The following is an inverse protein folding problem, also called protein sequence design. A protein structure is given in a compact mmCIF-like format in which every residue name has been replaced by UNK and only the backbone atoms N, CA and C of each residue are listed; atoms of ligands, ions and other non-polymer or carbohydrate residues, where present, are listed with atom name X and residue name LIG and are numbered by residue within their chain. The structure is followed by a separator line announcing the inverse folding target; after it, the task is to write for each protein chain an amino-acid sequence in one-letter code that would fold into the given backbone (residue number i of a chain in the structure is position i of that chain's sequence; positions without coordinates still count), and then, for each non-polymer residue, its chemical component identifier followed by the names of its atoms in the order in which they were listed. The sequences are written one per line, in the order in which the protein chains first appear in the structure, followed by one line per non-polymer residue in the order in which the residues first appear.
data_IF_580365593899
#
_entry.id   IF_580365593899
#
_cell.length_a   1.000
_cell.length_b   1.000
_cell.length_c   1.000
_cell.angle_alpha   90.00
_cell.angle_beta   90.00
_cell.angle_gamma   90.00
#
_symmetry.space_group_name_H-M   'P 1'
#
loop_
_entity.id
_entity.type
_entity.pdbx_description
1 polymer ?
#
# COMPACT_ATOMS: atom_id res chain seq x y z
N UNK A 1 -8.55 3.51 12.73
CA UNK A 1 -7.73 4.57 13.75
C UNK A 1 -8.30 5.71 13.44
N UNK A 2 -7.78 6.97 14.58
CA UNK A 2 -8.40 8.29 14.98
C UNK A 2 -7.02 8.83 13.63
N UNK A 3 -7.37 8.48 11.91
CA UNK A 3 -6.54 8.98 11.54
C UNK A 3 -7.92 10.18 10.31
N UNK A 4 -7.50 11.65 10.07
CA UNK A 4 -8.24 12.66 9.40
C UNK A 4 -8.75 11.97 7.82
N UNK A 5 -9.52 11.97 7.36
CA UNK A 5 -9.60 11.88 5.81
C UNK A 5 -8.43 11.83 4.74
N UNK A 6 -8.02 13.35 5.18
CA UNK A 6 -6.30 14.13 4.86
C UNK A 6 -5.21 12.99 4.51
N UNK A 7 -5.02 12.56 6.24
CA UNK A 7 -4.35 11.66 6.74
C UNK A 7 -4.22 10.12 5.54
N UNK A 8 -5.74 9.37 5.55
CA UNK A 8 -5.53 8.44 5.17
C UNK A 8 -5.38 8.75 3.68
N UNK A 9 -5.45 9.52 2.89
CA UNK A 9 -5.29 9.50 1.24
C UNK A 9 -3.53 9.82 1.38
N UNK A 10 -3.05 10.51 1.97
CA UNK A 10 -1.39 10.63 1.97
C UNK A 10 -0.89 9.33 2.41
N UNK A 11 -1.52 8.40 3.12
CA UNK A 11 -0.99 7.87 3.90
C UNK A 11 -0.96 6.01 2.46
N UNK A 12 -2.33 6.19 1.79
CA UNK A 12 -2.66 5.51 0.45
C UNK A 12 -1.84 5.83 -0.72
N UNK A 13 -1.15 7.09 -0.89
CA UNK A 13 -0.20 7.46 -1.86
C UNK A 13 1.22 6.74 -1.66
N UNK A 14 1.56 7.03 -0.69
CA UNK A 14 2.89 6.43 -0.04
C UNK A 14 2.95 5.33 -0.04
N UNK A 15 1.49 4.16 0.40
CA UNK A 15 2.28 2.90 0.08
C UNK A 15 1.71 2.59 -1.27
N UNK A 16 1.00 3.12 -2.46
CA UNK A 16 0.86 3.33 -3.99
C UNK A 16 2.85 3.42 -4.41
N UNK A 17 2.93 3.98 -3.81
CA UNK A 17 4.42 4.81 -4.19
C UNK A 17 5.54 3.68 -3.82
N UNK A 18 5.20 2.74 -2.41
CA UNK A 18 6.20 2.10 -2.24
C UNK A 18 5.83 0.63 -3.19
N UNK A 19 4.55 0.73 -3.27
CA UNK A 19 4.31 -0.75 -3.72
C UNK A 19 4.80 -0.87 -5.62
N UNK A 20 5.05 0.48 -6.05
CA UNK A 20 5.43 0.75 -7.30
C UNK A 20 6.83 0.81 -7.15
N UNK A 21 7.47 1.07 -6.22
CA UNK A 21 9.01 0.51 -6.27
C UNK A 21 9.71 -0.44 -5.93
N UNK A 22 8.76 -1.67 -5.29
CA UNK A 22 8.99 -3.03 -5.02
C UNK A 22 8.88 -3.59 -6.35
N UNK A 23 7.55 -2.98 -6.74
CA UNK A 23 7.40 -3.90 -8.01
C UNK A 23 8.16 -3.78 -9.40
N UNK A 24 8.89 -2.35 -9.24
CA UNK A 24 10.13 -2.12 -10.02
C UNK A 24 11.72 -3.20 -9.98
N UNK A 25 11.65 -3.01 -8.80
CA UNK A 25 12.65 -3.58 -7.86
C UNK A 25 12.32 -5.06 -8.69
N UNK A 26 11.63 -5.74 -8.52
CA UNK A 26 11.14 -7.19 -8.62
C UNK A 26 11.38 -7.53 -10.51
N UNK A 27 11.56 -6.64 -11.45
CA UNK A 27 11.66 -6.74 -12.66
C UNK A 27 13.17 -7.11 -13.04
N UNK A 28 14.25 -6.83 -11.67
CA UNK A 28 15.65 -6.41 -12.02
C UNK A 28 16.15 -8.52 -12.19
N UNK A 29 16.94 -8.16 -13.08
CA UNK A 29 17.28 -9.75 -13.63
C UNK A 29 18.28 -10.00 -12.40
N UNK A 30 18.90 -9.70 -11.36
CA UNK A 30 19.46 -10.12 -10.77
C UNK A 30 19.09 -10.08 -8.96
N UNK A 31 17.90 -10.16 -9.25
CA UNK A 31 17.35 -10.56 -7.75
C UNK A 31 17.59 -11.99 -7.10
N UNK A 32 18.02 -12.10 -6.08
CA UNK A 32 17.81 -13.14 -5.00
C UNK A 32 16.55 -13.84 -5.07
N UNK A 33 16.42 -14.78 -4.62
CA UNK A 33 14.86 -15.95 -4.63
C UNK A 33 14.31 -15.56 -3.37
N UNK A 34 15.69 -15.16 -2.56
CA UNK A 34 15.16 -14.69 -0.87
C UNK A 34 14.63 -12.82 -1.16
N UNK A 35 15.10 -12.53 -1.61
CA UNK A 35 14.94 -10.79 -1.64
C UNK A 35 13.63 -10.74 -2.69
N UNK A 36 13.40 -11.64 -3.37
CA UNK A 36 12.12 -11.72 -4.20
C UNK A 36 11.26 -12.07 -3.44
N UNK A 37 11.19 -13.10 -2.65
CA UNK A 37 10.51 -13.45 -1.43
C UNK A 37 9.94 -12.89 -0.72
N UNK A 38 10.78 -11.93 0.28
CA UNK A 38 10.93 -10.76 0.52
C UNK A 38 9.71 -9.40 0.51
N UNK A 39 10.10 -9.37 -0.52
CA UNK A 39 9.97 -8.31 -1.31
C UNK A 39 8.07 -8.23 -1.89
N UNK A 40 8.14 -9.08 -2.40
CA UNK A 40 6.16 -10.12 -2.68
C UNK A 40 5.58 -10.05 -1.33
N UNK A 41 6.38 -10.30 -0.55
CA UNK A 41 5.98 -10.45 1.00
C UNK A 41 5.17 -9.08 1.89
N UNK A 42 6.50 -7.84 1.31
CA UNK A 42 6.39 -6.80 2.15
C UNK A 42 4.90 -5.88 1.01
N UNK A 43 5.11 -6.32 -0.09
CA UNK A 43 4.16 -5.86 -1.23
C UNK A 43 2.57 -6.21 -1.00
N UNK A 44 2.22 -7.58 -0.48
CA UNK A 44 1.43 -8.26 -0.40
C UNK A 44 0.80 -7.28 1.09
N UNK A 45 1.23 -7.48 1.68
CA UNK A 45 1.35 -6.36 2.99
C UNK A 45 1.28 -5.60 2.86
N UNK A 46 1.43 -4.71 2.07
CA UNK A 46 1.05 -3.43 1.83
C UNK A 46 -0.46 -3.13 1.10
N UNK A 47 -0.35 -3.48 0.07
CA UNK A 47 -1.54 -3.60 -0.79
C UNK A 47 -3.00 -4.17 0.35
N UNK A 48 -2.60 -5.26 1.09
CA UNK A 48 -4.00 -5.13 2.42
C UNK A 48 -4.20 -4.04 2.65
N UNK A 49 -3.04 -3.20 3.78
CA UNK A 49 -3.09 -1.77 4.28
C UNK A 49 -3.76 -1.01 3.28
N UNK A 50 -3.65 -1.05 2.58
CA UNK A 50 -4.03 -0.27 0.94
C UNK A 50 -5.43 -0.15 1.17
N UNK A 51 -5.48 -1.23 1.06
CA UNK A 51 -7.26 -1.56 1.12
C UNK A 51 -8.14 -1.79 2.12
N UNK A 52 -7.38 -1.73 3.43
CA UNK A 52 -8.18 -1.62 4.23
C UNK A 52 -8.70 0.25 4.56
N UNK A 53 -6.99 0.78 4.34
CA UNK A 53 -7.15 2.69 4.22
C UNK A 53 -8.21 2.92 3.46
N UNK A 54 -8.47 2.40 2.09
CA UNK A 54 -9.66 2.43 1.31
C UNK A 54 -10.64 2.55 1.58
N UNK A 55 -11.15 1.53 2.32
CA UNK A 55 -12.40 0.68 2.61
C UNK A 55 -12.61 2.16 3.75
N UNK A 56 -12.09 2.03 5.03
CA UNK A 56 -12.28 3.19 5.94
C UNK A 56 -12.40 4.56 5.26
N UNK A 57 -11.95 5.00 4.26
CA UNK A 57 -11.53 6.55 3.96
C UNK A 57 -13.17 5.98 2.69
N UNK A 58 -13.75 5.48 2.20
CA UNK A 58 -15.18 4.96 1.75
C UNK A 58 -15.88 5.50 2.95
N UNK A 59 -16.13 4.23 4.33
CA UNK A 59 -16.84 4.61 5.25
C UNK A 59 -16.92 5.99 5.37
N UNK A 60 -16.27 6.80 5.61
CA UNK A 60 -16.15 8.04 6.60
C UNK A 60 -16.80 9.15 5.55
N UNK A 61 -16.27 8.97 4.13
CA UNK A 61 -17.04 10.23 3.28
C UNK A 61 -18.22 9.63 2.89
N UNK A 62 -19.15 8.38 3.28
CA UNK A 62 -20.40 7.95 3.03
C UNK A 62 -20.90 8.12 4.32
N UNK A 63 -20.62 8.37 5.30
CA UNK A 63 -21.35 8.96 6.64
C UNK A 63 -21.04 10.61 6.43
N UNK A 64 -20.91 11.16 6.02
CA UNK A 64 -20.45 12.44 5.74
C UNK A 64 -21.51 13.54 4.62
N UNK A 65 -22.86 12.46 4.11
CA UNK A 65 -24.05 12.94 3.51
C UNK A 65 -25.14 13.25 4.03
#
# INVERSE_FOLDING_TARGET
MNLSPKAIRFIIEALDYRIEAYQQHLQLENLDEDEASDITNDALFLESLRQELTNNLRVITSQSV
#
